data_IF_613692611991
#
_entry.id   IF_613692611991
#
_cell.length_a   1.000
_cell.length_b   1.000
_cell.length_c   1.000
_cell.angle_alpha   90.00
_cell.angle_beta   90.00
_cell.angle_gamma   90.00
#
_symmetry.space_group_name_H-M   'P 1'
#
loop_
_entity.id
_entity.type
_entity.pdbx_description
1 polymer ?
#
# COMPACT_ATOMS: atom_id res chain seq x y z
N UNK A 1 20.44 5.73 11.54
CA UNK A 1 22.29 5.01 11.78
C UNK A 1 22.60 5.09 10.35
N UNK A 2 23.61 5.90 10.52
CA UNK A 2 24.58 6.47 9.02
C UNK A 2 25.15 5.30 8.36
N UNK A 3 26.04 4.73 9.46
CA UNK A 3 26.71 3.42 9.04
C UNK A 3 26.10 2.10 8.88
N UNK A 4 24.48 2.36 8.96
CA UNK A 4 23.72 1.22 8.38
C UNK A 4 23.35 1.84 6.68
N UNK A 5 22.98 2.97 6.78
CA UNK A 5 22.56 3.44 5.38
C UNK A 5 24.06 3.20 4.71
N UNK A 6 24.93 3.78 5.15
CA UNK A 6 26.38 3.25 3.82
C UNK A 6 26.44 1.85 3.57
N UNK A 7 26.18 0.67 4.68
CA UNK A 7 26.50 -0.21 4.32
C UNK A 7 25.57 -1.07 3.25
N UNK A 8 24.35 -1.04 3.38
CA UNK A 8 23.60 -1.13 2.56
C UNK A 8 23.11 -0.62 1.40
N UNK A 9 23.78 0.99 1.18
CA UNK A 9 23.12 2.14 -0.18
C UNK A 9 23.71 0.98 -1.52
N UNK A 10 24.41 0.10 -1.48
CA UNK A 10 24.62 -0.38 -2.96
C UNK A 10 23.25 -1.26 -3.04
N UNK A 11 22.96 -2.27 -2.39
CA UNK A 11 22.09 -2.86 -2.41
C UNK A 11 20.13 -2.54 -2.45
N UNK A 12 20.43 -1.61 -2.12
CA UNK A 12 19.02 -0.44 -1.97
C UNK A 12 18.98 0.67 -3.21
N UNK A 13 20.03 1.05 -3.90
CA UNK A 13 20.30 1.95 -5.14
C UNK A 13 20.37 0.88 -6.46
N UNK A 14 20.14 -0.49 -6.36
CA UNK A 14 20.54 -1.27 -7.22
C UNK A 14 18.91 -1.62 -7.84
N UNK A 15 17.89 -1.88 -6.18
CA UNK A 15 16.57 -1.42 -6.26
C UNK A 15 16.26 -1.01 -7.10
N UNK A 16 16.74 0.40 -6.16
CA UNK A 16 15.89 1.61 -6.89
C UNK A 16 15.84 1.62 -8.60
N UNK A 17 17.09 1.54 -9.22
CA UNK A 17 17.72 1.98 -10.21
C UNK A 17 17.20 0.83 -11.11
N UNK A 18 16.73 -0.65 -10.80
CA UNK A 18 15.84 -1.42 -11.16
C UNK A 18 14.47 -1.24 -11.39
N UNK A 19 13.57 -0.59 -9.88
CA UNK A 19 12.11 0.08 -10.30
C UNK A 19 12.07 1.11 -11.04
N UNK A 20 13.06 1.84 -11.21
CA UNK A 20 12.83 3.25 -12.12
C UNK A 20 13.14 2.17 -13.32
N UNK A 21 13.45 1.70 -14.03
CA UNK A 21 13.85 0.84 -15.42
C UNK A 21 12.56 0.09 -15.58
N UNK A 22 11.76 0.12 -14.81
CA UNK A 22 10.67 -1.12 -14.72
C UNK A 22 9.29 0.49 -15.02
N UNK A 23 9.25 1.43 -14.67
CA UNK A 23 8.24 2.44 -14.99
C UNK A 23 8.57 2.47 -16.21
N UNK A 24 6.60 2.62 -16.85
CA UNK A 24 6.44 2.40 -18.43
C UNK A 24 6.79 0.87 -19.17
N UNK A 25 7.02 0.07 -18.42
CA UNK A 25 6.67 -1.32 -19.19
C UNK A 25 5.95 -1.93 -18.78
N UNK A 26 5.06 -2.79 -19.41
CA UNK A 26 4.22 -3.66 -19.14
C UNK A 26 4.38 -4.74 -19.35
N UNK A 27 3.82 -5.79 -18.39
CA UNK A 27 3.13 -7.32 -18.85
C UNK A 27 2.58 -7.91 -19.83
N UNK A 28 3.24 -8.90 -20.98
CA UNK A 28 2.51 -9.32 -21.79
C UNK A 28 1.26 -9.65 -21.77
N UNK A 29 0.95 -9.79 -20.41
CA UNK A 29 -0.79 -10.58 -20.35
C UNK A 29 -1.33 -9.33 -19.27
N UNK A 30 -0.95 -8.34 -19.07
CA UNK A 30 -2.15 -7.41 -18.51
C UNK A 30 -1.48 -6.21 -19.45
N UNK A 31 -3.40 -6.09 -19.57
CA UNK A 31 -3.32 -4.66 -20.90
C UNK A 31 -3.22 -3.55 -19.72
N UNK A 32 -2.75 -2.33 -19.97
CA UNK A 32 -3.02 -1.06 -19.74
C UNK A 32 -4.04 -0.75 -19.30
N UNK A 33 -4.19 -0.38 -18.14
CA UNK A 33 -5.18 0.28 -16.88
C UNK A 33 -5.99 1.43 -17.37
N UNK A 34 -6.60 1.58 -18.96
CA UNK A 34 -7.05 2.63 -19.01
C UNK A 34 -6.81 4.02 -19.16
N UNK A 35 -5.64 3.92 -18.64
CA UNK A 35 -4.46 5.68 -18.60
C UNK A 35 -3.77 5.48 -19.82
N UNK A 36 -3.95 6.76 -20.49
CA UNK A 36 -3.62 6.83 -21.93
C UNK A 36 -1.91 6.63 -22.14
N UNK A 37 -1.48 6.41 -23.34
CA UNK A 37 0.02 6.09 -23.65
C UNK A 37 0.84 6.95 -22.65
N UNK A 38 1.06 8.39 -23.01
CA UNK A 38 1.50 9.33 -22.28
C UNK A 38 1.53 9.41 -20.70
N UNK A 39 0.58 9.13 -19.85
CA UNK A 39 0.70 8.56 -18.74
C UNK A 39 1.35 7.30 -18.05
N UNK A 40 0.73 6.15 -18.89
CA UNK A 40 1.45 4.87 -18.85
C UNK A 40 2.89 4.72 -18.58
N UNK A 41 3.77 5.52 -19.36
CA UNK A 41 5.31 5.64 -19.36
C UNK A 41 5.51 5.78 -17.89
N UNK A 42 4.60 6.68 -16.83
CA UNK A 42 4.94 7.40 -15.32
C UNK A 42 4.80 5.83 -14.10
N UNK A 43 3.92 4.76 -15.01
CA UNK A 43 3.06 3.65 -13.98
C UNK A 43 4.37 2.57 -14.40
N UNK A 44 4.16 1.47 -12.49
CA UNK A 44 4.69 0.20 -12.38
C UNK A 44 3.70 -0.45 -12.89
N UNK A 45 3.08 -1.21 -14.13
CA UNK A 45 2.72 -2.13 -14.81
C UNK A 45 3.20 -3.32 -14.90
N UNK A 46 4.42 -3.81 -14.53
CA UNK A 46 5.54 -4.96 -14.90
C UNK A 46 5.45 -5.76 -14.03
N UNK A 47 5.55 -6.61 -14.25
CA UNK A 47 5.41 -8.55 -13.66
C UNK A 47 4.29 -8.09 -12.67
N UNK A 48 4.65 -9.48 -11.96
CA UNK A 48 3.68 -10.10 -10.84
C UNK A 48 4.06 -9.25 -9.23
N UNK A 49 3.11 -8.94 -8.73
CA UNK A 49 3.06 -8.08 -7.25
C UNK A 49 1.74 -8.98 -6.55
N UNK A 50 1.86 -9.23 -5.37
CA UNK A 50 1.30 -9.86 -4.50
C UNK A 50 0.13 -8.55 -4.30
N UNK A 51 0.06 -7.58 -4.31
CA UNK A 51 -0.53 -6.34 -4.12
C UNK A 51 -1.07 -6.29 -2.74
N UNK A 52 -2.01 -5.73 -2.53
CA UNK A 52 -2.71 -6.15 -0.79
C UNK A 52 -2.98 -7.31 -0.50
N UNK A 53 -1.97 -8.13 -0.02
CA UNK A 53 -2.14 -9.29 0.51
C UNK A 53 -2.54 -9.87 1.64
N UNK A 54 -3.23 -10.43 1.97
CA UNK A 54 -4.39 -10.57 2.87
C UNK A 54 -5.76 -10.21 3.59
N UNK A 55 -5.91 -8.78 2.37
CA UNK A 55 -6.90 -8.44 2.68
C UNK A 55 -8.31 -9.56 3.16
N UNK A 56 -8.83 -8.75 4.00
CA UNK A 56 -10.39 -9.93 4.44
C UNK A 56 -10.88 -10.61 3.04
N UNK A 57 -12.00 -11.41 3.53
CA UNK A 57 -12.33 -12.43 1.59
C UNK A 57 -13.27 -11.72 1.52
N UNK A 58 -14.43 -11.43 2.47
CA UNK A 58 -15.78 -10.63 2.48
C UNK A 58 -15.22 -8.85 1.97
N UNK A 59 -13.80 -7.87 1.98
CA UNK A 59 -13.50 -7.14 1.29
C UNK A 59 -13.22 -7.03 0.07
N UNK A 60 -12.17 -8.17 -0.31
CA UNK A 60 -11.59 -8.91 -1.63
C UNK A 60 -11.48 -9.76 -1.51
N UNK A 61 -12.10 -10.72 -2.44
CA UNK A 61 -11.68 -12.14 -2.40
C UNK A 61 -10.85 -12.46 -3.48
N UNK A 62 -10.07 -13.47 -3.07
CA UNK A 62 -8.62 -13.34 -3.86
C UNK A 62 -8.70 -14.42 -4.78
N UNK A 63 -8.43 -13.83 -6.20
CA UNK A 63 -8.34 -14.78 -7.20
C UNK A 63 -7.20 -15.01 -7.88
N UNK A 64 -6.61 -16.20 -8.46
CA UNK A 64 -5.88 -16.63 -9.09
C UNK A 64 -5.02 -15.42 -10.50
N UNK A 65 -5.31 -14.73 -10.83
CA UNK A 65 -5.46 -13.71 -11.68
C UNK A 65 -4.14 -12.50 -10.53
N UNK A 66 -4.76 -12.53 -9.29
CA UNK A 66 -4.29 -11.57 -8.48
C UNK A 66 -2.79 -12.36 -8.25
N UNK A 67 -2.37 -13.40 -8.38
CA UNK A 67 -1.25 -13.74 -8.39
C UNK A 67 -0.06 -13.37 -9.48
N UNK A 68 -1.08 -13.84 -10.89
CA UNK A 68 0.24 -13.39 -11.96
C UNK A 68 0.02 -12.53 -12.60
N UNK A 69 -1.03 -11.37 -12.51
CA UNK A 69 -1.07 -9.56 -13.02
C UNK A 69 -0.48 -8.66 -12.33
N UNK A 70 -0.04 -7.55 -12.73
CA UNK A 70 0.45 -6.39 -11.92
C UNK A 70 -0.38 -5.94 -11.56
N UNK A 71 0.27 -5.30 -10.01
CA UNK A 71 -1.25 -4.27 -8.96
C UNK A 71 -0.39 -2.75 -9.58
N UNK A 72 -0.61 -1.90 -10.58
CA UNK A 72 -0.29 -1.07 -11.06
C UNK A 72 -0.48 0.35 -9.94
N UNK A 73 -1.49 0.52 -8.91
CA UNK A 73 -2.11 0.95 -8.02
C UNK A 73 -1.37 1.03 -6.74
N UNK A 74 -0.94 -0.03 -6.44
CA UNK A 74 -0.06 -0.38 -5.45
C UNK A 74 1.49 -0.47 -5.79
N UNK A 75 1.71 -0.98 -6.89
CA UNK A 75 3.26 -1.00 -7.41
C UNK A 75 3.79 0.67 -7.50
N UNK A 76 2.95 0.98 -8.27
CA UNK A 76 3.39 2.77 -7.73
C UNK A 76 3.22 4.08 -7.28
N UNK A 77 2.22 3.60 -6.30
CA UNK A 77 2.16 4.19 -4.89
C UNK A 77 3.71 3.75 -4.38
N UNK A 78 4.44 2.05 -4.21
CA UNK A 78 5.18 2.24 -3.29
C UNK A 78 6.36 2.35 -4.27
N UNK A 79 6.20 2.80 -5.53
CA UNK A 79 7.81 3.27 -6.21
C UNK A 79 8.06 4.80 -5.51
N UNK A 80 6.71 5.64 -5.62
CA UNK A 80 7.09 6.98 -4.68
C UNK A 80 7.43 6.77 -3.74
N UNK A 81 6.82 5.88 -2.61
CA UNK A 81 7.34 6.10 -1.28
C UNK A 81 8.88 5.61 -0.98
N UNK A 82 9.05 4.71 -1.67
CA UNK A 82 10.82 4.06 -1.75
C UNK A 82 11.65 5.34 -2.16
N UNK A 83 11.29 5.68 -3.39
CA UNK A 83 12.39 6.80 -4.27
C UNK A 83 12.58 8.18 -3.32
N UNK A 84 11.29 8.29 -2.78
CA UNK A 84 11.61 9.30 -1.48
C UNK A 84 12.15 9.59 -0.62
N UNK A 85 11.78 8.23 -0.08
CA UNK A 85 12.72 7.70 1.03
C UNK A 85 14.53 7.19 0.34
N UNK A 86 14.57 6.79 -0.86
CA UNK A 86 15.72 6.84 -1.41
C UNK A 86 16.46 8.40 -1.33
N UNK A 87 15.64 9.03 -2.14
CA UNK A 87 16.00 10.42 -1.95
C UNK A 87 16.46 11.31 -0.25
N UNK A 88 15.99 10.78 0.15
CA UNK A 88 16.60 11.44 1.88
C UNK A 88 17.74 10.73 1.96
N UNK A 89 17.62 8.93 2.02
CA UNK A 89 19.10 8.55 2.50
C UNK A 89 20.27 8.82 1.68
N UNK A 90 20.30 9.20 0.52
CA UNK A 90 20.94 10.10 -1.13
C UNK A 90 21.64 11.39 -0.52
N UNK A 91 20.42 12.50 0.41
CA UNK A 91 21.06 13.70 0.71
C UNK A 91 22.04 13.50 2.23
N UNK A 92 21.51 12.31 2.97
CA UNK A 92 21.96 11.98 4.20
C UNK A 92 23.35 11.59 3.79
N UNK A 93 23.82 10.47 2.78
CA UNK A 93 24.94 9.95 2.73
C UNK A 93 25.99 11.07 1.75
N UNK A 94 25.35 12.01 1.09
CA UNK A 94 25.69 13.24 0.58
C UNK A 94 26.21 13.12 -1.21
N UNK A 95 25.29 12.17 -2.03
CA UNK A 95 24.79 11.71 -3.18
C UNK A 95 23.99 12.41 -3.40
N UNK A 96 24.37 13.68 -3.89
CA UNK A 96 23.27 14.45 -4.67
C UNK A 96 22.89 14.07 -6.66
N UNK A 97 23.67 13.60 -6.96
CA UNK A 97 23.48 12.77 -8.36
C UNK A 97 22.03 12.13 -8.37
N UNK A 98 22.51 10.79 -6.92
CA UNK A 98 21.27 9.66 -7.05
C UNK A 98 20.15 10.61 -6.34
N UNK A 99 20.42 11.87 -5.49
CA UNK A 99 18.92 12.27 -4.79
C UNK A 99 18.81 12.95 -5.60
N UNK A 100 18.81 13.59 -6.64
CA UNK A 100 18.38 14.40 -8.25
C UNK A 100 17.81 13.35 -9.06
N UNK A 101 18.09 12.05 -9.05
CA UNK A 101 17.72 11.01 -9.52
C UNK A 101 16.61 10.42 -9.36
N UNK A 102 16.31 10.22 -8.03
CA UNK A 102 15.39 9.64 -7.17
C UNK A 102 14.24 10.72 -7.04
N UNK A 103 14.66 12.01 -6.99
CA UNK A 103 13.66 13.24 -6.57
C UNK A 103 12.38 13.10 -8.29
N UNK A 104 13.86 13.24 -9.48
CA UNK A 104 12.96 13.13 -10.70
C UNK A 104 12.45 12.29 -10.99
N UNK A 105 12.24 11.08 -10.77
CA UNK A 105 11.54 9.27 -10.56
C UNK A 105 10.31 9.18 -9.71
N UNK A 106 10.70 9.76 -8.38
CA UNK A 106 9.36 9.98 -7.86
C UNK A 106 8.10 11.18 -8.07
N UNK A 107 9.13 12.16 -8.33
CA UNK A 107 7.74 13.19 -9.70
C UNK A 107 7.21 12.46 -10.68
N UNK A 108 7.72 11.83 -11.61
CA UNK A 108 7.12 11.01 -12.89
C UNK A 108 6.19 10.01 -11.99
N UNK A 109 6.47 8.97 -11.20
CA UNK A 109 5.50 7.98 -10.62
C UNK A 109 3.84 8.68 -9.63
N UNK A 110 4.56 9.95 -9.15
CA UNK A 110 3.26 10.89 -8.85
C UNK A 110 2.53 11.05 -9.54
N UNK A 111 2.71 11.88 -10.55
CA UNK A 111 2.19 11.58 -11.97
C UNK A 111 1.09 10.23 -12.51
N UNK A 112 1.89 9.61 -12.66
CA UNK A 112 1.54 8.27 -12.73
C UNK A 112 0.59 8.31 -11.70
N UNK A 113 0.51 8.15 -10.89
CA UNK A 113 -0.12 7.54 -9.79
C UNK A 113 -1.79 8.53 -9.97
N UNK A 114 -1.88 9.96 -9.86
CA UNK A 114 -2.71 10.92 -10.39
C UNK A 114 -3.47 10.27 -11.48
N UNK A 115 -2.61 9.75 -12.50
CA UNK A 115 -3.26 9.69 -13.63
C UNK A 115 -4.64 8.31 -13.44
N UNK A 116 -3.63 7.37 -12.79
CA UNK A 116 -4.87 6.16 -12.00
C UNK A 116 -5.56 6.18 -11.07
N UNK A 117 -5.81 6.85 -10.48
CA UNK A 117 -7.08 7.34 -9.33
C UNK A 117 -7.91 8.45 -10.18
N UNK A 118 -7.57 8.62 -11.19
CA UNK A 118 -9.13 9.08 -12.52
C UNK A 118 -9.93 8.33 -13.23
N UNK A 119 -8.77 7.14 -13.11
CA UNK A 119 -10.23 5.48 -13.94
C UNK A 119 -10.91 5.49 -12.96
N UNK A 120 -11.88 4.60 -13.13
CA UNK A 120 -12.92 3.91 -12.73
C UNK A 120 -12.00 2.57 -11.92
N UNK A 121 -11.46 2.31 -12.84
CA UNK A 121 -10.77 0.91 -11.86
C UNK A 121 -10.26 1.45 -10.57
N UNK A 122 -9.16 2.59 -10.33
CA UNK A 122 -8.71 2.82 -9.66
C UNK A 122 -9.04 4.00 -8.90
N UNK A 123 -10.32 4.33 -8.74
CA UNK A 123 -10.72 5.52 -8.00
C UNK A 123 -10.97 5.29 -6.48
N UNK A 124 -10.57 6.70 -6.20
CA UNK A 124 -10.80 6.70 -4.82
C UNK A 124 -12.07 6.24 -3.91
N UNK A 125 -12.89 6.75 -5.09
CA UNK A 125 -14.56 6.41 -4.74
C UNK A 125 -14.76 4.75 -4.59
N UNK A 126 -14.76 4.26 -3.27
CA UNK A 126 -14.37 2.94 -2.93
C UNK A 126 -14.37 2.69 -1.50
N UNK A 127 -15.05 1.40 -0.84
CA UNK A 127 -15.32 1.13 0.32
C UNK A 127 -13.56 0.30 0.47
N UNK A 128 -13.20 0.13 -0.15
CA UNK A 128 -11.98 -0.88 0.38
C UNK A 128 -10.78 0.21 0.66
N UNK A 129 -10.80 0.00 2.14
CA UNK A 129 -10.12 0.93 2.89
C UNK A 129 -8.58 0.80 2.87
N UNK A 130 -7.99 0.17 1.91
CA UNK A 130 -6.37 0.16 1.42
C UNK A 130 -6.50 1.09 0.34
N UNK A 131 -7.10 1.40 -0.76
CA UNK A 131 -7.19 2.00 -1.70
C UNK A 131 -7.38 3.54 -1.02
N UNK A 132 -7.66 3.81 -0.05
CA UNK A 132 -7.80 5.07 0.64
C UNK A 132 -6.46 4.97 1.68
N UNK A 133 -6.34 4.49 2.73
CA UNK A 133 -5.27 4.51 3.53
C UNK A 133 -3.81 4.86 2.67
N UNK A 134 -3.60 4.23 1.99
CA UNK A 134 -2.23 3.84 1.18
C UNK A 134 -1.65 5.20 0.33
N UNK A 135 -2.76 5.86 -0.01
CA UNK A 135 -2.44 7.39 -1.03
C UNK A 135 -2.43 8.21 0.22
N UNK A 136 -3.24 8.29 1.07
CA UNK A 136 -3.41 8.96 1.90
C UNK A 136 -2.07 9.14 2.85
N UNK A 137 -1.85 8.08 3.62
CA UNK A 137 -0.44 7.66 4.10
C UNK A 137 1.05 8.48 3.40
N UNK A 138 0.74 8.26 1.85
CA UNK A 138 2.21 8.63 1.01
C UNK A 138 2.20 9.90 0.87
N UNK A 139 0.73 10.59 0.93
CA UNK A 139 0.68 12.26 0.47
C UNK A 139 0.45 12.41 -1.24
N UNK A 140 0.26 11.02 -1.97
CA UNK A 140 -0.19 10.39 -2.91
C UNK A 140 -1.24 11.91 -4.08
N UNK A 141 -2.37 12.05 -3.03
CA UNK A 141 -3.62 13.29 -3.35
C UNK A 141 -3.40 14.64 -3.59
N UNK A 142 -4.03 15.05 -4.20
CA UNK A 142 -3.67 16.52 -4.14
C UNK A 142 -4.81 17.01 -3.01
N UNK A 143 -5.03 18.15 -2.62
CA UNK A 143 -5.89 18.91 -1.69
C UNK A 143 -7.55 18.48 -1.50
N UNK A 144 -7.77 18.28 -2.59
CA UNK A 144 -9.77 18.09 -2.69
C UNK A 144 -9.81 16.65 -2.66
N UNK A 145 -8.78 16.10 -3.11
CA UNK A 145 -8.85 13.88 -3.14
C UNK A 145 -8.07 13.93 -1.41
N UNK A 146 -7.42 14.74 -1.04
CA UNK A 146 -7.39 14.04 0.42
C UNK A 146 -8.38 14.67 1.39
N UNK A 147 -8.82 15.78 1.24
CA UNK A 147 -10.33 16.07 1.82
C UNK A 147 -11.60 14.92 1.80
N UNK A 148 -11.46 14.56 0.45
CA UNK A 148 -12.04 13.14 -0.07
C UNK A 148 -12.17 12.07 0.26
N UNK A 149 -10.90 11.62 -0.08
CA UNK A 149 -10.23 10.11 0.54
C UNK A 149 -10.77 9.96 2.49
N UNK A 150 -10.53 11.36 2.86
CA UNK A 150 -10.42 10.83 4.47
C UNK A 150 -12.08 10.73 4.88
N UNK A 151 -12.57 11.53 4.24
CA UNK A 151 -14.37 11.34 4.71
C UNK A 151 -14.65 10.28 4.08
N UNK A 152 -14.02 9.40 2.85
CA UNK A 152 -14.66 8.21 2.35
C UNK A 152 -14.23 7.33 3.10
N UNK A 153 -13.11 7.64 3.58
CA UNK A 153 -12.19 6.20 4.74
C UNK A 153 -12.92 6.16 6.02
N UNK A 154 -13.61 6.80 6.14
CA UNK A 154 -14.43 7.26 7.87
C UNK A 154 -15.81 6.74 7.20
N UNK A 155 -15.98 6.62 5.76
CA UNK A 155 -17.24 6.48 5.54
C UNK A 155 -17.33 4.65 5.07
N UNK A 156 -15.87 4.14 4.61
CA UNK A 156 -16.02 2.62 4.53
C UNK A 156 -15.80 2.30 5.77
N UNK A 157 -15.36 2.62 6.73
CA UNK A 157 -15.24 1.87 8.12
C UNK A 157 -16.90 2.00 8.69
N UNK A 158 -17.27 3.13 8.75
CA UNK A 158 -19.04 2.53 8.86
C UNK A 158 -19.76 2.09 8.21
N UNK A 159 -19.51 1.54 6.89
CA UNK A 159 -20.35 0.88 5.76
C UNK A 159 -19.50 -1.09 6.69
N UNK A 160 -18.43 -1.00 7.51
CA UNK A 160 -17.72 -1.91 7.40
C UNK A 160 -17.85 -2.37 9.15
N UNK A 161 -18.92 -1.69 9.65
CA UNK A 161 -18.48 -2.17 11.25
C UNK A 161 -17.73 -1.62 11.52
N UNK A 162 -16.62 -0.71 11.66
CA UNK A 162 -15.07 -0.53 11.69
C UNK A 162 -14.40 -1.49 12.27
N UNK A 163 -14.97 -2.46 11.45
CA UNK A 163 -14.07 -3.80 11.27
C UNK A 163 -12.44 -3.27 10.07
N UNK A 164 -11.40 -4.20 10.33
CA UNK A 164 -10.44 -4.12 9.37
C UNK A 164 -10.62 -4.63 8.32
N UNK A 165 -10.56 -3.58 7.03
CA UNK A 165 -10.30 -4.06 6.04
C UNK A 165 -9.12 -4.23 4.79
N UNK A 166 -8.23 -4.09 5.71
CA UNK A 166 -6.89 -3.90 5.09
C UNK A 166 -5.89 -5.01 4.82
N UNK A 167 -4.71 -5.12 4.07
CA UNK A 167 -3.96 -6.59 4.10
C UNK A 167 -2.59 -6.05 4.35
N UNK A 168 -1.58 -7.10 4.04
CA UNK A 168 -0.11 -6.36 4.52
C UNK A 168 0.06 -5.33 4.55
N UNK A 169 -0.10 -4.05 3.06
CA UNK A 169 0.56 -2.95 2.84
C UNK A 169 0.03 -1.78 3.61
N UNK A 170 -1.14 -2.18 4.06
CA UNK A 170 -2.00 -0.78 4.51
C UNK A 170 -2.18 -1.05 6.05
N UNK A 171 -2.38 -2.31 6.31
CA UNK A 171 -2.65 -2.58 7.86
C UNK A 171 -1.20 -1.32 8.66
N UNK A 172 -0.08 -1.78 8.14
CA UNK A 172 0.47 -0.80 9.49
C UNK A 172 0.47 0.54 9.13
N UNK A 173 -0.25 0.84 8.32
CA UNK A 173 -0.30 2.43 7.74
C UNK A 173 -1.52 3.25 8.70
N UNK A 174 -2.63 1.81 8.56
CA UNK A 174 -4.13 2.78 8.76
C UNK A 174 -4.35 3.55 10.33
N UNK A 175 -3.18 2.84 11.51
CA UNK A 175 -4.06 3.44 12.61
C UNK A 175 -3.27 5.13 12.66
N UNK A 176 -1.98 5.21 11.64
CA UNK A 176 -1.28 6.64 11.75
C UNK A 176 -2.54 7.44 10.84
N UNK A 177 -3.06 7.00 9.77
CA UNK A 177 -3.69 7.75 8.75
C UNK A 177 -5.26 8.30 9.70
N UNK A 178 -5.39 7.36 10.31
CA UNK A 178 -6.69 7.46 11.11
C UNK A 178 -6.47 8.72 12.25
N UNK A 179 -5.38 8.69 13.10
CA UNK A 179 -4.45 9.55 13.91
C UNK A 179 -4.51 10.71 13.58
N UNK A 180 -4.13 10.84 12.53
CA UNK A 180 -3.98 12.27 11.52
C UNK A 180 -5.18 13.15 10.92
N UNK A 181 -6.51 12.12 10.79
CA UNK A 181 -7.61 12.80 10.88
C UNK A 181 -8.28 12.70 12.23
N UNK A 182 -8.11 12.14 13.05
CA UNK A 182 -8.54 12.12 14.50
C UNK A 182 -8.44 10.90 15.53
N UNK A 183 -7.44 11.33 16.52
CA UNK A 183 -6.90 10.11 17.42
C UNK A 183 -8.06 8.84 18.01
N UNK A 184 -9.25 9.68 18.09
CA UNK A 184 -10.10 8.67 18.76
C UNK A 184 -10.54 7.77 17.26
N UNK A 185 -10.66 7.84 16.36
CA UNK A 185 -10.60 7.10 15.29
C UNK A 185 -9.56 6.02 14.89
N UNK A 186 -8.72 6.29 15.40
CA UNK A 186 -7.72 4.94 15.59
C UNK A 186 -7.94 4.37 16.77
N UNK A 187 -8.01 4.55 17.51
CA UNK A 187 -8.62 4.02 18.87
C UNK A 187 -9.76 3.24 18.71
N UNK A 188 -11.36 3.85 17.93
CA UNK A 188 -12.43 2.79 17.75
C UNK A 188 -12.42 1.95 16.47
N UNK A 189 -11.08 1.82 15.79
CA UNK A 189 -10.58 0.69 15.08
C UNK A 189 -9.58 -0.25 15.90
N UNK A 190 -8.50 0.06 16.43
CA UNK A 190 -7.95 -0.56 16.80
C UNK A 190 -8.85 -1.55 18.60
N UNK A 191 -9.76 -0.66 18.92
CA UNK A 191 -10.06 -1.30 20.10
C UNK A 191 -11.58 -2.16 19.62
N UNK A 192 -11.56 -1.96 18.37
CA UNK A 192 -12.97 -3.16 17.82
C UNK A 192 -12.10 -4.83 17.91
N UNK A 193 -12.95 -5.85 19.02
CA UNK A 193 -13.25 -6.97 18.96
C UNK A 193 -13.93 -8.43 18.14
N UNK A 194 -14.25 -7.31 16.73
CA UNK A 194 -14.90 -8.29 16.02
C UNK A 194 -13.82 -8.91 14.46
N UNK A 195 -14.07 -9.76 14.15
CA UNK A 195 -13.05 -10.26 12.79
C UNK A 195 -13.56 -9.50 11.75
N UNK A 196 -12.94 -8.83 10.80
CA UNK A 196 -11.47 -9.11 10.96
C UNK A 196 -11.08 -7.59 11.93
N UNK A 197 -9.70 -8.29 12.97
CA UNK A 197 -9.63 -6.82 13.95
C UNK A 197 -8.64 -7.50 14.99
N UNK A 198 -7.36 -6.41 15.39
CA UNK A 198 -6.65 -6.74 16.14
C UNK A 198 -7.02 -7.79 17.60
N UNK A 199 -7.78 -6.92 18.65
CA UNK A 199 -8.43 -7.32 19.64
C UNK A 199 -9.21 -9.20 19.04
N UNK A 200 -9.36 -9.23 18.62
CA UNK A 200 -10.10 -10.16 17.95
C UNK A 200 -9.20 -11.49 18.37
N UNK A 201 -7.78 -11.58 17.90
CA UNK A 201 -6.90 -12.46 18.22
C UNK A 201 -6.62 -12.93 19.42
N UNK A 202 -5.97 -11.97 20.35
CA UNK A 202 -5.99 -12.42 21.58
C UNK A 202 -7.07 -13.08 22.03
N UNK A 203 -8.50 -12.47 21.79
CA UNK A 203 -10.07 -12.92 22.82
C UNK A 203 -10.27 -14.22 22.02
N UNK A 204 -9.67 -14.80 20.73
CA UNK A 204 -9.96 -16.52 20.25
C UNK A 204 -8.02 -16.70 20.95
N UNK A 205 -7.38 -16.61 21.78
CA UNK A 205 -6.29 -17.18 22.35
C UNK A 205 -5.07 -17.14 21.89
N UNK A 206 -5.06 -15.95 20.80
CA UNK A 206 -3.84 -16.01 20.28
C UNK A 206 -2.40 -15.43 21.56
N UNK A 207 -1.86 -14.94 21.36
CA UNK A 207 0.20 -15.01 21.52
C UNK A 207 0.69 -14.35 20.60
N UNK A 208 0.07 -14.71 19.39
CA UNK A 208 1.28 -13.88 18.49
C UNK A 208 0.37 -13.50 17.44
N UNK A 209 0.96 -12.53 16.29
CA UNK A 209 0.04 -11.96 15.57
C UNK A 209 -0.35 -13.18 14.46
N UNK A 210 -0.95 -13.67 14.22
CA UNK A 210 -1.71 -14.38 13.21
C UNK A 210 -1.80 -13.71 11.26
N UNK A 211 -1.47 -14.56 10.29
CA UNK A 211 -1.01 -13.67 8.89
C UNK A 211 -2.65 -13.47 8.50
N UNK A 212 -3.54 -14.42 8.94
CA UNK A 212 -4.87 -14.60 8.52
C UNK A 212 -5.81 -13.50 9.43
N UNK A 213 -6.92 -12.92 9.42
CA UNK A 213 -8.07 -12.84 10.57
C UNK A 213 -8.37 -13.52 11.03
N UNK A 214 -8.81 -14.63 10.12
CA UNK A 214 -9.31 -16.28 10.61
C UNK A 214 -8.75 -17.02 11.31
N UNK A 215 -7.23 -16.95 11.59
CA UNK A 215 -6.50 -17.85 12.45
C UNK A 215 -7.07 -19.00 11.79
N UNK A 216 -7.24 -19.63 13.11
CA UNK A 216 -7.52 -21.28 12.92
C UNK A 216 -8.35 -21.47 12.15
N UNK A 217 -9.27 -20.46 11.87
CA UNK A 217 -10.81 -20.77 11.35
C UNK A 217 -11.05 -20.50 10.04
N UNK A 218 -9.75 -20.10 9.44
CA UNK A 218 -9.57 -19.93 8.08
C UNK A 218 -10.26 -21.47 7.30
N UNK A 219 -11.12 -21.10 6.27
CA UNK A 219 -11.08 -21.98 5.02
C UNK A 219 -10.17 -22.24 4.31
N UNK A 220 -9.75 -23.02 4.19
CA UNK A 220 -8.59 -23.34 3.84
C UNK A 220 -6.99 -24.37 4.04
N UNK A 221 -7.05 -23.74 5.23
CA UNK A 221 -5.51 -24.37 5.95
C UNK A 221 -5.28 -23.69 6.83
N UNK A 222 -4.25 -23.97 7.86
CA UNK A 222 -4.00 -22.67 9.15
C UNK A 222 -2.60 -21.69 8.38
N UNK A 223 -3.34 -20.38 7.83
CA UNK A 223 -2.45 -19.63 7.48
C UNK A 223 -1.28 -19.71 9.06
N UNK A 224 -0.24 -19.07 8.81
CA UNK A 224 0.95 -18.78 9.65
C UNK A 224 0.48 -18.09 11.07
N UNK A 225 0.69 -18.56 11.88
CA UNK A 225 0.03 -18.67 13.65
C UNK A 225 1.42 -17.15 14.26
N UNK A 226 2.28 -17.13 12.97
CA UNK A 226 3.44 -16.02 13.80
C UNK A 226 4.05 -15.26 12.67
N UNK A 227 3.03 -13.97 12.54
CA UNK A 227 3.62 -13.28 11.09
C UNK A 227 3.14 -11.93 11.98
N UNK A 228 4.50 -11.40 11.21
CA UNK A 228 4.70 -9.82 11.87
C UNK A 228 4.11 -8.81 11.29
N UNK A 229 3.48 -8.96 9.78
CA UNK A 229 2.89 -7.97 8.73
C UNK A 229 1.66 -7.09 9.21
N UNK A 230 1.24 -7.81 10.09
CA UNK A 230 -0.11 -7.07 11.10
C UNK A 230 -0.25 -6.95 12.32
N UNK A 231 0.96 -6.82 12.87
CA UNK A 231 1.71 -6.43 14.03
C UNK A 231 2.02 -4.55 14.05
#
# INVERSE_FOLDING_TARGET
>A
DRKILERFYPNMRAFAEYKIKTLGKWYPTALPTGVGLKNFRNISNYRQSYGEWAEPADVKALKFTDFVNPNPEETTAYIVFMLEAMADIARILGKDDDRRLYEKNAARARKGYSALVTTKKFSIDTDRQAKLVRPLYIGLLDEKQTEYAKKRLIKALDNYSWRLGTGFLSTPLILSVLADIDIEYAYRLLENEQMPGWLFMPKNGANTVWESWEGTAAQGGIASLNHYSKG
#
